data_IF_239628099993
#
_entry.id   IF_239628099993
#
_cell.length_a   1.000
_cell.length_b   1.000
_cell.length_c   1.000
_cell.angle_alpha   90.00
_cell.angle_beta   90.00
_cell.angle_gamma   90.00
#
_symmetry.space_group_name_H-M   'P 1'
#
loop_
_entity.id
_entity.type
_entity.pdbx_description
1 polymer ?
#
# COMPACT_ATOMS: atom_id res chain seq x y z
N UNK A 1 19.73 6.84 -3.86
CA UNK A 1 19.18 7.76 -2.89
C UNK A 1 18.94 7.41 -2.14
N UNK A 2 18.85 8.04 -0.85
CA UNK A 2 18.87 7.29 0.47
C UNK A 2 17.70 6.76 0.56
N UNK A 3 17.64 5.73 1.26
CA UNK A 3 16.42 4.65 1.55
C UNK A 3 14.71 5.15 2.74
N UNK A 4 16.00 5.73 3.69
CA UNK A 4 15.38 6.39 4.81
C UNK A 4 14.45 8.06 4.59
N UNK A 5 14.97 8.49 3.31
CA UNK A 5 14.41 9.60 2.17
C UNK A 5 13.27 8.91 1.62
N UNK A 6 13.72 7.95 0.77
CA UNK A 6 12.60 7.38 0.06
C UNK A 6 10.91 7.31 0.96
N UNK A 7 11.51 6.35 2.05
CA UNK A 7 10.46 5.74 3.25
C UNK A 7 9.74 7.18 3.71
N UNK A 8 10.42 8.51 4.04
CA UNK A 8 9.51 9.17 4.51
C UNK A 8 8.69 10.00 3.48
N UNK A 9 9.35 10.09 2.25
CA UNK A 9 8.38 10.27 1.07
C UNK A 9 6.99 9.44 0.72
N UNK A 10 7.30 8.57 1.12
CA UNK A 10 6.07 6.99 1.00
C UNK A 10 5.13 7.27 1.94
N UNK A 11 5.83 7.49 3.55
CA UNK A 11 4.67 7.56 4.60
C UNK A 11 3.69 9.35 4.36
N UNK A 12 4.49 10.12 3.62
CA UNK A 12 3.79 11.60 3.06
C UNK A 12 3.07 11.05 2.56
N UNK A 13 2.93 10.47 0.90
CA UNK A 13 2.31 10.35 0.26
C UNK A 13 1.11 9.74 0.78
N UNK A 14 0.78 8.52 2.07
CA UNK A 14 -0.28 7.62 2.51
C UNK A 14 -0.73 9.35 3.45
N UNK A 15 -0.08 9.55 4.38
CA UNK A 15 -0.38 10.62 4.90
C UNK A 15 -1.36 11.68 4.78
N UNK A 16 -0.74 12.41 3.57
CA UNK A 16 -1.73 13.15 2.81
C UNK A 16 -3.07 12.73 2.26
N UNK A 17 -3.17 11.56 1.67
CA UNK A 17 -4.11 11.01 1.67
C UNK A 17 -5.01 10.71 2.67
N UNK A 18 -4.82 10.28 4.10
CA UNK A 18 -5.32 10.50 5.06
C UNK A 18 -5.50 9.22 5.55
N UNK A 19 -4.54 8.64 5.48
CA UNK A 19 -3.97 6.82 6.38
C UNK A 19 -3.18 7.34 7.10
N UNK A 20 -3.18 6.34 8.03
CA UNK A 20 -2.07 6.16 9.12
C UNK A 20 -0.83 4.72 8.73
N UNK A 21 0.20 5.75 9.15
CA UNK A 21 1.50 5.09 8.50
C UNK A 21 1.99 4.24 10.13
N UNK A 22 2.63 3.36 9.88
CA UNK A 22 3.65 2.50 10.71
C UNK A 22 5.16 2.05 9.93
N UNK A 23 6.01 2.85 10.41
CA UNK A 23 6.84 2.33 9.89
C UNK A 23 7.94 1.31 10.87
N UNK A 24 8.49 0.24 10.64
CA UNK A 24 9.17 -0.82 10.50
C UNK A 24 10.51 -0.88 10.45
N UNK A 25 11.57 -0.97 10.62
CA UNK A 25 13.43 -0.57 10.42
C UNK A 25 13.82 -2.02 10.56
N UNK A 26 14.47 -2.46 9.57
CA UNK A 26 15.39 -3.76 10.27
C UNK A 26 16.87 -3.25 8.78
N UNK A 27 17.51 -4.04 9.17
CA UNK A 27 19.19 -3.38 8.84
C UNK A 27 19.29 -3.24 7.38
N UNK A 28 18.54 -4.02 6.62
CA UNK A 28 18.34 -3.27 4.65
C UNK A 28 17.30 -3.74 4.45
N UNK A 29 15.86 -3.11 5.23
CA UNK A 29 14.57 -3.12 5.23
C UNK A 29 13.80 -1.91 5.95
N UNK A 30 13.01 -1.36 5.18
CA UNK A 30 12.01 -0.37 5.97
C UNK A 30 11.04 -0.94 5.29
N UNK A 31 9.60 -1.34 6.03
CA UNK A 31 8.23 -1.43 5.59
C UNK A 31 7.50 -0.68 6.54
N UNK A 32 6.51 0.00 5.46
CA UNK A 32 5.47 1.21 6.43
C UNK A 32 4.12 0.33 5.58
N UNK A 33 3.81 0.01 6.94
CA UNK A 33 2.23 -0.52 7.28
C UNK A 33 1.42 0.88 7.10
N UNK A 34 0.09 0.48 6.15
CA UNK A 34 -0.73 1.41 5.83
C UNK A 34 -2.25 1.04 6.27
N UNK A 35 -2.47 1.80 6.98
CA UNK A 35 -3.88 1.32 7.92
C UNK A 35 -4.93 2.61 7.52
N UNK A 36 -6.31 2.04 7.91
CA UNK A 36 -7.35 3.09 8.14
C UNK A 36 -7.86 3.40 9.33
N UNK A 37 -8.59 4.19 9.77
CA UNK A 37 -8.98 4.60 11.08
C UNK A 37 -10.35 3.43 11.01
N UNK A 38 -10.81 3.44 10.38
CA UNK A 38 -12.37 2.40 10.62
C UNK A 38 -12.00 0.90 10.02
N UNK A 39 -10.73 0.45 10.14
CA UNK A 39 -10.17 -0.74 9.61
C UNK A 39 -9.81 -1.25 10.66
N UNK A 40 -9.71 -2.50 11.61
CA UNK A 40 -8.45 -3.12 12.42
C UNK A 40 -7.53 -3.94 11.22
N UNK A 41 -6.43 -3.50 12.10
CA UNK A 41 -5.24 -4.03 10.73
C UNK A 41 -4.97 -3.11 9.83
N UNK A 42 -3.59 -3.43 9.42
CA UNK A 42 -2.82 -2.64 8.30
C UNK A 42 -4.37 -3.34 6.95
N UNK A 43 -4.34 -2.36 5.72
CA UNK A 43 -4.88 -2.65 4.58
C UNK A 43 -3.47 -3.16 3.34
N UNK A 44 -2.23 -2.57 3.55
CA UNK A 44 -1.46 -3.12 2.82
C UNK A 44 0.21 -2.67 3.52
N UNK A 45 1.22 -3.05 2.73
CA UNK A 45 2.42 -2.70 3.35
C UNK A 45 3.17 -2.40 2.35
N UNK A 46 3.94 -0.71 2.39
CA UNK A 46 5.04 -0.87 1.41
C UNK A 46 6.80 -1.01 1.86
N UNK A 47 6.93 -2.03 1.06
CA UNK A 47 8.16 -3.07 1.35
C UNK A 47 9.38 -2.06 0.26
N UNK A 48 10.78 -1.99 1.57
CA UNK A 48 11.80 -1.29 0.55
C UNK A 48 12.82 -2.23 1.09
N UNK A 49 13.94 -3.00 -0.08
CA UNK A 49 14.87 -3.66 0.59
C UNK A 49 16.05 -3.22 -0.16
N UNK A 50 16.81 -3.18 0.45
CA UNK A 50 18.14 -3.45 -0.84
C UNK A 50 19.13 -1.93 0.28
N UNK A 51 20.11 -1.43 -0.77
CA UNK A 51 21.04 -0.63 -0.57
C UNK A 51 20.80 1.05 -1.28
N UNK A 52 21.14 1.93 -1.21
CA UNK A 52 20.91 3.54 -1.72
C UNK A 52 21.04 3.45 -3.52
N UNK A 53 21.79 2.35 -3.59
CA UNK A 53 22.42 2.03 -5.12
C UNK A 53 21.47 0.95 -5.64
N UNK A 54 20.92 0.07 -4.89
CA UNK A 54 20.10 -0.95 -5.29
C UNK A 54 19.31 -1.25 -4.22
N UNK A 55 18.02 -1.10 -4.65
CA UNK A 55 16.71 -1.20 -4.13
C UNK A 55 15.65 -2.07 -4.58
N UNK A 56 15.01 -2.43 -4.07
CA UNK A 56 13.03 -2.95 -4.68
C UNK A 56 12.26 -1.93 -3.85
N UNK A 57 11.34 -2.15 -4.46
CA UNK A 57 10.18 -1.57 -3.81
C UNK A 57 8.82 -2.08 -3.71
N UNK A 58 8.25 -3.08 -3.09
CA UNK A 58 7.15 -3.70 -3.17
C UNK A 58 5.84 -3.32 -2.65
N UNK A 59 4.77 -2.76 -3.14
CA UNK A 59 3.45 -3.08 -2.55
C UNK A 59 2.70 -3.87 -2.50
N UNK A 60 2.35 -4.75 -1.23
CA UNK A 60 2.05 -5.69 -0.69
C UNK A 60 0.31 -5.38 -0.03
N UNK A 61 -0.52 -5.98 -0.72
CA UNK A 61 -1.98 -5.96 0.12
C UNK A 61 -1.84 -6.98 1.37
N UNK A 62 -2.79 -6.77 2.75
CA UNK A 62 -2.83 -7.25 3.48
C UNK A 62 -3.52 -8.82 3.44
N UNK A 63 -2.92 -9.82 3.90
CA UNK A 63 -3.95 -11.31 3.78
C UNK A 63 -5.20 -10.96 4.06
N UNK A 64 -5.48 -10.40 4.82
CA UNK A 64 -6.40 -10.07 5.51
C UNK A 64 -7.92 -9.15 4.51
N UNK A 65 -7.34 -8.39 4.02
CA UNK A 65 -8.01 -7.63 2.89
C UNK A 65 -7.79 -8.39 1.80
N UNK A 66 -6.91 -9.29 1.11
CA UNK A 66 -7.21 -10.13 0.26
C UNK A 66 -8.52 -11.45 0.66
N UNK A 67 -8.69 -11.89 1.89
CA UNK A 67 -9.56 -12.64 2.52
C UNK A 67 -10.83 -12.04 2.11
N UNK A 68 -10.92 -11.05 2.45
CA UNK A 68 -12.19 -10.14 2.23
C UNK A 68 -13.24 -9.90 1.00
N UNK A 69 -11.78 -9.67 -0.02
CA UNK A 69 -12.11 -9.78 -1.32
C UNK A 69 -12.71 -10.97 -2.09
N UNK A 70 -12.21 -12.03 -1.62
CA UNK A 70 -12.29 -13.25 -1.79
C UNK A 70 -13.95 -13.64 -1.14
N UNK A 71 -13.66 -13.65 0.13
CA UNK A 71 -15.01 -13.95 0.70
C UNK A 71 -16.43 -13.09 0.51
N UNK A 72 -16.24 -11.94 0.16
CA UNK A 72 -17.43 -11.05 -0.68
C UNK A 72 -17.88 -11.51 -2.62
N UNK A 73 -16.52 -12.20 -2.90
CA UNK A 73 -16.88 -13.00 -4.34
C UNK A 73 -17.54 -14.11 -4.44
N UNK A 74 -17.29 -14.77 -3.25
CA UNK A 74 -18.14 -16.88 -2.95
C UNK A 74 -19.05 -16.03 -2.62
N UNK A 75 -19.89 -15.14 -2.06
CA UNK A 75 -21.41 -15.03 -1.80
C UNK A 75 -22.21 -14.99 -3.21
N UNK A 76 -21.28 -14.52 -4.44
CA UNK A 76 -22.07 -14.53 -5.58
C UNK A 76 -22.79 -16.04 -6.05
N UNK A 77 -22.71 -17.31 -5.21
CA UNK A 77 -23.38 -18.34 -5.02
C UNK A 77 -24.51 -18.38 -3.89
N UNK A 78 -24.88 -17.31 -3.08
CA UNK A 78 -25.56 -17.25 -2.00
C UNK A 78 -26.62 -15.89 -2.23
N UNK A 79 -26.78 -15.45 -3.35
CA UNK A 79 -28.01 -14.14 -3.34
C UNK A 79 -27.56 -12.63 -2.21
N UNK A 80 -26.00 -12.33 -1.92
CA UNK A 80 -26.04 -11.64 -0.89
C UNK A 80 -25.48 -10.11 -1.99
N UNK A 81 -26.07 -9.56 -2.42
CA UNK A 81 -26.22 -8.40 -3.13
C UNK A 81 -25.21 -7.03 -2.30
N UNK A 82 -25.38 -6.88 -0.93
CA UNK A 82 -24.67 -5.82 -0.29
C UNK A 82 -23.57 -6.09 -0.23
N UNK A 83 -23.18 -7.28 -0.05
CA UNK A 83 -21.76 -7.65 0.53
C UNK A 83 -20.77 -7.53 -0.72
N UNK A 84 -21.12 -8.04 -1.68
CA UNK A 84 -20.95 -7.92 -2.93
C UNK A 84 -20.43 -6.43 -3.06
N UNK A 85 -21.40 -5.49 -3.40
CA UNK A 85 -20.72 -3.76 -3.55
C UNK A 85 -19.60 -3.56 -2.78
N UNK A 86 -19.45 -3.86 -1.43
CA UNK A 86 -18.12 -3.95 -0.60
C UNK A 86 -17.08 -4.40 -0.97
N UNK A 87 -16.94 -5.27 -1.37
CA UNK A 87 -15.74 -6.12 -1.59
C UNK A 87 -15.09 -5.49 -3.14
N UNK A 88 -16.19 -5.27 -4.02
CA UNK A 88 -15.43 -4.78 -5.22
C UNK A 88 -15.12 -3.27 -4.92
N UNK A 89 -15.60 -2.52 -4.07
CA UNK A 89 -15.26 -1.16 -4.08
C UNK A 89 -14.18 -1.23 -3.16
N UNK A 90 -14.27 -1.89 -2.23
CA UNK A 90 -12.57 -2.23 -1.41
C UNK A 90 -11.49 -2.58 -2.53
N UNK A 91 -11.53 -3.55 -3.63
CA UNK A 91 -10.75 -3.54 -4.39
C UNK A 91 -10.12 -2.90 -5.47
N UNK A 92 -11.28 -2.00 -6.04
CA UNK A 92 -11.19 -0.96 -6.77
C UNK A 92 -10.66 0.40 -6.31
N UNK A 93 -10.68 0.63 -4.98
CA UNK A 93 -10.10 1.63 -3.92
C UNK A 93 -8.39 1.06 -4.38
N UNK A 94 -8.06 0.04 -3.84
CA UNK A 94 -6.80 -0.68 -3.23
C UNK A 94 -6.33 -0.34 -4.44
N UNK A 95 -6.84 -1.14 -5.62
CA UNK A 95 -5.76 -0.99 -7.33
C UNK A 95 -5.73 0.43 -7.56
N UNK A 96 -6.73 1.24 -6.95
CA UNK A 96 -6.46 3.22 -7.35
C UNK A 96 -5.25 3.16 -6.42
N UNK A 97 -5.18 3.74 -5.67
CA UNK A 97 -3.96 3.59 -4.16
C UNK A 97 -2.85 3.04 -4.61
N UNK A 98 -2.90 1.95 -5.20
CA UNK A 98 -1.65 0.96 -5.72
C UNK A 98 -1.01 1.84 -6.93
N UNK A 99 -2.26 2.00 -8.25
CA UNK A 99 -1.91 2.62 -9.35
C UNK A 99 -0.77 4.67 -8.61
N UNK A 100 -1.75 5.16 -8.15
CA UNK A 100 -1.38 6.20 -7.90
C UNK A 100 0.08 6.25 -7.08
N UNK A 101 0.21 5.28 -6.08
CA UNK A 101 1.50 5.07 -5.64
C UNK A 101 2.86 4.65 -6.69
N UNK A 102 2.60 3.93 -7.38
CA UNK A 102 3.61 3.68 -8.72
C UNK A 102 4.23 4.71 -9.28
N UNK A 103 2.95 5.68 -10.04
CA UNK A 103 2.94 7.24 -10.36
C UNK A 103 4.14 7.71 -9.61
N UNK A 104 3.39 8.44 -8.08
CA UNK A 104 4.10 9.47 -7.49
C UNK A 104 5.31 8.55 -7.46
N UNK A 105 5.96 7.49 -7.20
CA UNK A 105 7.39 6.51 -6.44
C UNK A 105 7.95 7.32 -8.35
N UNK A 106 7.79 6.30 -8.92
CA UNK A 106 7.97 7.09 -10.63
C UNK A 106 8.89 8.36 -10.90
N UNK A 107 7.57 9.92 -10.48
CA UNK A 107 8.16 10.86 -10.33
C UNK A 107 9.18 11.11 -9.41
N UNK A 108 8.77 10.41 -8.37
CA UNK A 108 10.26 10.96 -7.01
C UNK A 108 11.14 10.49 -7.66
N UNK A 109 11.37 8.96 -7.96
CA UNK A 109 13.00 8.87 -8.32
C UNK A 109 13.26 9.40 -9.93
N UNK A 110 12.34 9.56 -10.66
CA UNK A 110 12.98 10.51 -12.15
C UNK A 110 13.50 12.03 -11.35
N UNK A 111 12.90 12.45 -10.40
CA UNK A 111 13.13 13.74 -9.66
C UNK A 111 14.46 13.80 -9.02
N UNK A 112 14.82 13.02 -8.40
CA UNK A 112 15.91 12.23 -7.74
C UNK A 112 17.38 12.33 -8.67
N UNK A 113 16.64 11.24 -10.00
CA UNK A 113 18.22 11.15 -10.99
C UNK A 113 18.44 12.30 -11.82
N UNK A 114 17.55 13.24 -11.81
CA UNK A 114 17.71 14.76 -12.88
C UNK A 114 18.70 15.69 -11.89
N UNK A 115 19.15 15.35 -10.84
CA UNK A 115 19.81 16.68 -9.50
C UNK A 115 21.27 15.35 -9.68
#
# INVERSE_FOLDING_TARGET
MDLSLLATYTEAFFKNKGYITEKLESENRITIMVKRNEVSGPICAVRIEGTSNNFTIDFIWEESVRKRIILGSLTTLFGGGILILRGLQLKEELEKLERDFWVYIQELIATFEKR
#
